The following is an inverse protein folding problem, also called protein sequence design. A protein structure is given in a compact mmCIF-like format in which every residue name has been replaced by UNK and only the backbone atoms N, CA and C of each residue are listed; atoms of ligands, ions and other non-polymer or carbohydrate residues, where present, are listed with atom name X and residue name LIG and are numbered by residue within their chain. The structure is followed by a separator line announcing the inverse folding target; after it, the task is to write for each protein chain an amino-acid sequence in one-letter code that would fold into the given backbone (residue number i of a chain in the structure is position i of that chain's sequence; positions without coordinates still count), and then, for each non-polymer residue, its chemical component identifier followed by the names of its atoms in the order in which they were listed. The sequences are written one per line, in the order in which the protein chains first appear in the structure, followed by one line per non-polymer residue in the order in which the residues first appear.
data_IF_188091505655
#
_entry.id   IF_188091505655
#
_cell.length_a   1.000
_cell.length_b   1.000
_cell.length_c   1.000
_cell.angle_alpha   90.00
_cell.angle_beta   90.00
_cell.angle_gamma   90.00
#
_symmetry.space_group_name_H-M   'P 1'
#
loop_
_entity.id
_entity.type
_entity.pdbx_description
1 polymer ?
#
# COMPACT_ATOMS: atom_id res chain seq x y z
N UNK A 1 50.99 -64.87 53.13
CA UNK A 1 50.81 -63.94 52.10
C UNK A 1 52.01 -64.13 51.17
N UNK A 2 52.57 -64.97 50.03
CA UNK A 2 52.97 -65.07 49.19
C UNK A 2 53.06 -65.17 48.02
N UNK A 3 51.11 -65.65 47.63
CA UNK A 3 50.68 -65.75 46.35
C UNK A 3 50.10 -64.92 45.57
N UNK A 4 50.10 -63.59 46.12
CA UNK A 4 49.68 -62.50 45.29
C UNK A 4 50.75 -61.26 44.71
N UNK A 5 51.23 -61.40 45.57
CA UNK A 5 52.97 -60.89 45.22
C UNK A 5 53.71 -61.25 44.28
N UNK A 6 53.57 -62.67 43.52
CA UNK A 6 54.48 -63.45 42.46
C UNK A 6 53.08 -63.26 41.36
N UNK A 7 52.01 -63.18 41.42
CA UNK A 7 51.05 -63.11 40.39
C UNK A 7 51.21 -61.58 40.10
N UNK A 8 51.02 -60.46 40.88
CA UNK A 8 51.72 -59.64 40.99
C UNK A 8 52.51 -58.88 39.52
N UNK A 9 53.81 -59.42 40.33
CA UNK A 9 55.43 -59.27 39.44
C UNK A 9 55.10 -60.07 38.03
N UNK A 10 54.44 -61.18 38.19
CA UNK A 10 53.66 -61.99 36.49
C UNK A 10 53.10 -61.77 35.89
N UNK A 11 52.41 -60.85 36.35
CA UNK A 11 50.96 -59.95 35.49
C UNK A 11 51.06 -58.39 35.68
N UNK A 12 51.97 -57.35 35.86
CA UNK A 12 51.80 -56.27 36.24
C UNK A 12 51.76 -55.70 34.81
N UNK A 13 52.76 -55.96 33.58
CA UNK A 13 52.67 -55.26 32.31
C UNK A 13 51.23 -55.50 31.49
N UNK A 14 50.71 -56.53 31.92
CA UNK A 14 49.24 -57.12 31.51
C UNK A 14 48.17 -56.28 32.44
N UNK A 15 48.10 -56.50 33.87
CA UNK A 15 47.20 -55.05 34.09
C UNK A 15 47.41 -53.62 33.95
N UNK A 16 48.06 -53.35 33.81
CA UNK A 16 49.02 -52.11 33.38
C UNK A 16 48.84 -51.65 31.85
N UNK A 17 48.56 -52.22 31.07
CA UNK A 17 48.19 -52.43 29.79
C UNK A 17 46.07 -52.38 29.82
N UNK A 18 45.62 -53.02 30.59
CA UNK A 18 44.20 -53.50 30.76
C UNK A 18 43.78 -52.39 30.75
N UNK A 19 44.49 -51.43 32.16
CA UNK A 19 43.57 -50.71 33.43
C UNK A 19 43.84 -49.13 32.11
N UNK A 20 44.89 -48.86 31.41
CA UNK A 20 45.22 -48.34 30.45
C UNK A 20 44.16 -48.14 29.00
N UNK A 21 43.78 -49.34 28.76
CA UNK A 21 42.97 -49.55 27.60
C UNK A 21 41.64 -49.59 28.30
N UNK A 22 41.27 -49.80 29.23
CA UNK A 22 39.65 -49.50 29.83
C UNK A 22 39.26 -48.00 30.43
N UNK A 23 40.79 -47.19 30.38
CA UNK A 23 40.62 -46.11 30.62
C UNK A 23 40.62 -45.20 29.69
N UNK A 24 41.66 -45.76 28.59
CA UNK A 24 41.02 -45.15 27.62
C UNK A 24 40.23 -44.83 26.87
N UNK A 25 39.47 -46.27 26.87
CA UNK A 25 37.95 -46.16 26.26
C UNK A 25 36.97 -45.58 27.11
N UNK A 26 37.11 -45.37 28.56
CA UNK A 26 36.01 -44.64 29.16
C UNK A 26 35.90 -43.17 28.96
N UNK A 27 37.12 -42.32 29.04
CA UNK A 27 38.04 -41.04 28.45
C UNK A 27 37.10 -40.96 27.06
N UNK A 28 37.11 -41.75 26.12
CA UNK A 28 37.03 -41.30 25.00
C UNK A 28 35.37 -41.20 24.79
N UNK A 29 34.70 -42.56 25.55
CA UNK A 29 33.11 -42.93 25.94
C UNK A 29 32.54 -41.67 26.41
N UNK A 30 33.21 -40.70 27.16
CA UNK A 30 33.04 -39.91 27.96
C UNK A 30 32.83 -38.44 27.75
N UNK A 31 33.74 -38.20 26.39
CA UNK A 31 34.31 -36.98 25.68
C UNK A 31 32.77 -37.71 24.42
N UNK A 32 32.88 -38.26 23.80
CA UNK A 32 31.86 -38.59 22.90
C UNK A 32 30.49 -38.41 23.00
N UNK A 33 30.13 -38.68 24.35
CA UNK A 33 28.72 -38.86 24.90
C UNK A 33 28.38 -37.13 25.61
N UNK A 34 29.28 -36.47 25.97
CA UNK A 34 29.57 -35.02 26.05
C UNK A 34 29.18 -34.04 24.87
N UNK A 35 29.83 -34.87 23.84
CA UNK A 35 29.57 -33.91 22.43
C UNK A 35 28.33 -34.05 22.22
N UNK A 36 28.15 -35.47 22.04
CA UNK A 36 26.55 -36.08 21.54
C UNK A 36 25.34 -35.43 22.23
N UNK A 37 25.63 -35.11 23.72
CA UNK A 37 24.94 -34.28 24.31
C UNK A 37 24.63 -32.89 23.85
N UNK A 38 25.88 -32.30 23.84
CA UNK A 38 26.22 -30.61 23.27
C UNK A 38 25.33 -30.36 22.29
N UNK A 39 25.28 -31.36 21.09
CA UNK A 39 24.90 -31.50 19.95
C UNK A 39 23.44 -31.75 20.31
N UNK A 40 22.54 -32.31 20.81
CA UNK A 40 21.44 -32.42 21.11
C UNK A 40 20.69 -31.31 21.58
N UNK A 41 22.02 -30.84 22.59
CA UNK A 41 21.20 -29.51 23.36
C UNK A 41 21.31 -28.71 22.11
N UNK A 42 22.19 -28.13 21.46
CA UNK A 42 22.10 -27.29 20.26
C UNK A 42 21.18 -27.35 19.43
N UNK A 43 20.74 -29.04 18.93
CA UNK A 43 19.40 -28.88 17.78
C UNK A 43 18.24 -28.65 18.56
N UNK A 44 17.91 -28.96 19.46
CA UNK A 44 17.21 -28.75 20.70
C UNK A 44 16.14 -26.88 20.66
N UNK A 45 17.90 -26.21 20.97
CA UNK A 45 17.81 -24.54 21.28
C UNK A 45 17.09 -24.56 19.64
N UNK A 46 17.97 -24.78 18.38
CA UNK A 46 17.66 -24.51 17.13
C UNK A 46 16.14 -24.31 16.88
N UNK A 47 15.89 -25.66 17.08
CA UNK A 47 14.59 -26.43 16.88
C UNK A 47 13.16 -25.10 17.80
N UNK A 48 13.76 -24.56 18.86
CA UNK A 48 13.06 -23.89 19.71
C UNK A 48 12.76 -22.68 19.11
N UNK A 49 14.53 -21.78 18.39
CA UNK A 49 14.43 -20.90 18.22
C UNK A 49 12.89 -21.00 16.68
N UNK A 50 13.45 -22.17 15.90
CA UNK A 50 13.10 -22.08 14.69
C UNK A 50 11.21 -21.91 14.85
N UNK A 51 10.98 -22.64 15.87
CA UNK A 51 9.40 -22.95 16.69
C UNK A 51 8.79 -21.33 16.89
N UNK A 52 9.63 -20.84 17.90
CA UNK A 52 9.86 -19.42 18.10
C UNK A 52 9.47 -18.59 17.01
N UNK A 53 10.41 -18.69 16.08
CA UNK A 53 10.25 -18.03 14.75
C UNK A 53 8.85 -18.06 13.88
N UNK A 54 8.48 -19.20 13.81
CA UNK A 54 7.29 -19.86 13.33
C UNK A 54 5.82 -19.47 13.81
N UNK A 55 5.99 -19.57 14.96
CA UNK A 55 5.04 -18.84 16.14
C UNK A 55 4.92 -17.11 15.81
N UNK A 56 6.09 -16.26 15.31
CA UNK A 56 5.88 -14.98 15.57
C UNK A 56 5.54 -14.74 14.25
N UNK A 57 6.13 -15.18 13.10
CA UNK A 57 5.60 -15.43 11.80
C UNK A 57 4.39 -15.28 11.53
N UNK A 58 3.63 -16.44 12.09
CA UNK A 58 2.12 -16.72 11.82
C UNK A 58 0.95 -15.68 12.46
N UNK A 59 1.75 -14.77 13.85
CA UNK A 59 0.89 -13.72 14.51
C UNK A 59 1.01 -12.75 13.44
N UNK A 60 2.29 -12.36 13.16
CA UNK A 60 2.29 -11.05 12.10
C UNK A 60 1.67 -11.23 10.91
N UNK A 61 1.85 -12.46 10.74
CA UNK A 61 0.57 -12.63 9.32
C UNK A 61 -0.68 -12.83 9.33
N UNK A 62 -1.23 -13.04 10.56
CA UNK A 62 -2.45 -12.56 11.20
C UNK A 62 -2.66 -11.58 11.54
N UNK A 63 -2.06 -10.49 12.42
CA UNK A 63 -1.98 -8.94 12.31
C UNK A 63 -2.27 -8.02 10.77
N UNK A 64 -1.44 -8.62 9.82
CA UNK A 64 -1.28 -8.02 9.32
C UNK A 64 -2.86 -8.28 7.71
N UNK A 65 -3.02 -9.58 7.33
CA UNK A 65 -4.55 -10.46 6.94
C UNK A 65 -5.32 -8.79 8.05
N UNK A 66 -5.60 -8.86 9.26
CA UNK A 66 -6.31 -8.21 9.73
C UNK A 66 -6.61 -6.61 9.96
N UNK A 67 -5.65 -6.65 9.01
CA UNK A 67 -4.75 -4.61 9.01
C UNK A 67 -5.21 -4.54 7.63
N UNK A 68 -5.56 -5.65 6.98
CA UNK A 68 -5.71 -5.32 5.35
C UNK A 68 -7.50 -5.58 5.00
N UNK A 69 -7.94 -6.04 6.14
CA UNK A 69 -9.37 -6.68 6.01
C UNK A 69 -10.08 -5.03 6.91
N UNK A 70 -9.54 -4.67 8.00
CA UNK A 70 -10.17 -3.13 8.26
C UNK A 70 -9.64 -1.95 7.11
N UNK A 71 -8.56 -1.91 6.65
CA UNK A 71 -8.58 -1.14 5.25
C UNK A 71 -9.91 -1.32 4.09
N UNK A 72 -10.28 -2.45 3.79
CA UNK A 72 -11.43 -2.76 3.01
C UNK A 72 -12.66 -2.92 2.93
N UNK A 73 -12.89 -2.77 4.39
CA UNK A 73 -14.56 -2.84 5.30
C UNK A 73 -14.79 -1.82 5.93
N UNK A 74 -13.32 -0.94 6.17
CA UNK A 74 -14.36 0.05 7.18
C UNK A 74 -13.50 1.70 6.90
N UNK A 75 -12.20 1.54 6.36
CA UNK A 75 -11.52 2.86 5.99
C UNK A 75 -11.57 3.14 4.69
N UNK A 76 -11.73 2.32 3.88
CA UNK A 76 -11.64 2.58 1.99
C UNK A 76 -13.01 3.04 1.82
N UNK A 77 -14.31 2.52 2.56
CA UNK A 77 -15.52 2.78 1.64
C UNK A 77 -16.08 3.90 2.41
N UNK A 78 -15.44 4.28 3.57
CA UNK A 78 -16.03 5.82 4.00
C UNK A 78 -15.32 6.81 2.85
N UNK A 79 -13.84 6.91 3.30
CA UNK A 79 -13.21 7.73 2.03
C UNK A 79 -13.68 7.69 0.49
N UNK A 80 -14.04 6.79 -0.15
CA UNK A 80 -14.21 6.51 -1.51
C UNK A 80 -15.57 7.33 -1.14
N UNK A 81 -16.45 7.20 -0.31
CA UNK A 81 -18.12 7.60 -0.49
C UNK A 81 -17.75 9.02 -0.62
N UNK A 82 -16.77 9.40 0.10
CA UNK A 82 -16.78 11.25 0.46
C UNK A 82 -16.01 11.56 -0.87
N UNK A 83 -15.19 11.06 -1.68
CA UNK A 83 -14.34 10.83 -2.83
C UNK A 83 -15.27 11.17 -3.95
N UNK A 84 -16.43 10.26 -4.10
CA UNK A 84 -17.35 9.84 -5.05
C UNK A 84 -18.24 11.21 -5.02
N UNK A 85 -18.88 11.79 -4.16
CA UNK A 85 -19.39 12.82 -4.21
C UNK A 85 -18.93 14.13 -4.18
N UNK A 86 -18.01 14.21 -3.86
CA UNK A 86 -17.24 15.41 -4.09
C UNK A 86 -16.99 15.53 -5.58
N UNK A 87 -16.07 14.49 -6.21
CA UNK A 87 -16.01 14.38 -7.93
C UNK A 87 -17.11 14.71 -8.71
N UNK A 88 -18.37 13.73 -7.94
CA UNK A 88 -19.81 14.91 -8.93
C UNK A 88 -20.50 16.08 -8.62
N UNK A 89 -20.03 16.51 -6.93
CA UNK A 89 -20.14 17.74 -7.49
C UNK A 89 -19.33 19.18 -7.96
N UNK A 90 -17.92 18.42 -7.97
CA UNK A 90 -17.63 19.52 -8.30
C UNK A 90 -17.32 19.37 -9.75
N UNK A 91 -17.41 18.21 -10.98
CA UNK A 91 -17.38 18.40 -12.17
C UNK A 91 -18.87 18.09 -12.52
N UNK A 92 -19.31 19.61 -13.39
CA UNK A 92 -20.53 19.20 -13.86
C UNK A 92 -20.81 19.09 -14.94
N UNK A 93 -20.85 17.74 -15.65
CA UNK A 93 -20.96 17.10 -16.57
C UNK A 93 -22.22 17.28 -16.97
N UNK A 94 -22.98 17.20 -16.17
CA UNK A 94 -24.89 16.99 -16.35
C UNK A 94 -25.48 17.97 -16.76
N UNK A 95 -24.86 19.36 -16.10
CA UNK A 95 -24.80 20.77 -16.44
C UNK A 95 -24.88 21.04 -18.37
N UNK A 96 -23.46 21.14 -18.21
CA UNK A 96 -23.59 20.86 -19.84
C UNK A 96 -24.39 20.31 -20.69
N UNK A 97 -24.38 18.86 -20.95
CA UNK A 97 -24.94 17.77 -21.38
C UNK A 97 -26.94 18.08 -21.37
N UNK A 98 -27.16 18.73 -20.18
CA UNK A 98 -28.69 19.18 -20.53
C UNK A 98 -28.86 20.47 -21.49
N UNK A 99 -27.72 21.77 -21.05
CA UNK A 99 -27.76 22.57 -21.94
C UNK A 99 -27.78 22.38 -23.14
N UNK A 100 -26.96 21.39 -23.91
CA UNK A 100 -26.93 20.59 -25.11
C UNK A 100 -28.20 19.90 -25.68
N UNK A 101 -29.10 19.08 -24.63
CA UNK A 101 -30.36 19.09 -25.27
C UNK A 101 -31.39 20.03 -25.32
N UNK A 102 -31.61 21.01 -24.25
CA UNK A 102 -32.45 21.67 -24.04
C UNK A 102 -32.26 22.60 -25.42
N UNK A 103 -30.88 22.98 -25.44
CA UNK A 103 -30.70 23.80 -26.80
C UNK A 103 -30.49 23.18 -28.15
N UNK A 104 -31.01 21.68 -28.34
CA UNK A 104 -31.37 21.44 -29.59
C UNK A 104 -32.44 22.19 -30.59
N UNK A 105 -31.76 22.55 -31.77
CA UNK A 105 -32.71 23.76 -32.52
C UNK A 105 -32.40 24.87 -32.18
N UNK A 106 -31.94 25.63 -31.03
CA UNK A 106 -32.80 27.30 -30.94
C UNK A 106 -30.67 27.54 -30.50
N UNK A 107 -30.26 26.72 -30.76
CA UNK A 107 -28.02 27.15 -30.12
C UNK A 107 -27.52 27.76 -31.60
N UNK A 108 -26.67 28.61 -31.39
CA UNK A 108 -26.04 28.83 -32.94
C UNK A 108 -25.26 27.69 -33.04
N UNK A 109 -25.01 27.50 -34.30
CA UNK A 109 -23.85 26.67 -34.44
C UNK A 109 -22.03 26.66 -33.79
N UNK A 110 -22.37 27.81 -33.50
CA UNK A 110 -20.93 27.95 -32.97
C UNK A 110 -20.77 27.65 -31.40
N UNK A 111 -22.03 28.14 -30.93
CA UNK A 111 -21.98 28.13 -29.46
C UNK A 111 -22.58 26.20 -29.48
N UNK A 112 -23.08 25.94 -30.00
CA UNK A 112 -22.87 24.27 -29.56
C UNK A 112 -22.14 23.77 -30.27
N UNK A 113 -21.10 24.13 -31.09
CA UNK A 113 -19.45 23.45 -31.35
C UNK A 113 -18.61 23.45 -30.21
N UNK A 114 -19.11 24.77 -29.14
CA UNK A 114 -17.78 25.12 -28.13
C UNK A 114 -18.35 24.18 -26.78
N UNK A 115 -19.89 24.08 -26.48
CA UNK A 115 -20.53 23.09 -25.52
C UNK A 115 -20.02 21.98 -25.93
N UNK A 116 -19.94 21.27 -26.77
CA UNK A 116 -19.42 20.15 -27.35
C UNK A 116 -17.91 20.00 -26.93
N UNK A 117 -17.08 20.72 -27.01
CA UNK A 117 -15.53 20.73 -26.82
C UNK A 117 -15.74 21.22 -25.34
N UNK A 118 -16.32 21.56 -25.00
CA UNK A 118 -16.44 21.33 -23.53
C UNK A 118 -16.84 20.53 -22.69
N UNK A 119 -17.74 19.74 -23.19
CA UNK A 119 -18.02 18.71 -22.52
C UNK A 119 -17.12 17.67 -22.93
N UNK A 120 -16.26 17.32 -24.23
CA UNK A 120 -15.23 16.74 -24.31
C UNK A 120 -14.03 16.87 -23.18
N UNK A 121 -13.89 18.07 -23.49
CA UNK A 121 -12.98 18.06 -22.13
C UNK A 121 -13.43 17.84 -20.53
N UNK A 122 -14.44 18.23 -19.96
CA UNK A 122 -14.94 17.75 -18.69
C UNK A 122 -15.38 16.09 -18.69
N UNK A 123 -15.59 15.73 -19.86
CA UNK A 123 -15.69 13.73 -19.96
C UNK A 123 -14.69 13.57 -19.52
N UNK A 124 -13.16 13.56 -20.08
CA UNK A 124 -12.06 13.12 -20.06
C UNK A 124 -11.90 13.46 -18.71
N UNK A 125 -11.71 14.33 -18.59
CA UNK A 125 -11.35 15.46 -16.98
C UNK A 125 -12.22 14.32 -15.87
N UNK A 126 -13.26 14.22 -15.58
CA UNK A 126 -14.10 13.11 -14.58
C UNK A 126 -13.36 12.02 -14.79
N UNK A 127 -13.51 11.32 -15.90
CA UNK A 127 -13.01 9.95 -16.47
C UNK A 127 -11.58 9.80 -15.56
N UNK A 128 -10.60 10.55 -16.00
CA UNK A 128 -9.04 9.98 -15.53
C UNK A 128 -8.91 10.70 -14.17
N UNK A 129 -9.49 11.75 -13.73
CA UNK A 129 -9.43 12.16 -12.24
C UNK A 129 -10.77 11.21 -11.21
N UNK A 130 -11.47 10.26 -11.80
CA UNK A 130 -12.07 9.52 -11.01
C UNK A 130 -11.41 8.19 -10.68
N UNK A 131 -10.32 7.50 -12.10
CA UNK A 131 -9.56 6.67 -12.00
C UNK A 131 -8.30 7.16 -11.24
N UNK A 132 -7.74 8.22 -11.38
CA UNK A 132 -6.90 8.53 -10.75
C UNK A 132 -7.19 8.36 -8.84
N UNK A 133 -7.87 8.96 -8.79
CA UNK A 133 -8.30 9.54 -7.24
C UNK A 133 -8.37 8.50 -6.38
N UNK A 134 -9.72 7.61 -7.12
CA UNK A 134 -9.90 6.12 -6.72
C UNK A 134 -8.53 5.34 -6.20
N UNK A 135 -7.69 5.19 -7.47
CA UNK A 135 -6.51 4.21 -7.55
C UNK A 135 -5.82 4.72 -6.50
N UNK A 136 -5.19 6.29 -6.47
CA UNK A 136 -4.54 6.62 -5.35
C UNK A 136 -5.04 6.66 -3.69
N UNK A 137 -6.21 6.86 -3.62
CA UNK A 137 -6.91 6.76 -2.35
C UNK A 137 -6.62 5.24 -1.72
N UNK A 138 -6.61 4.19 -2.57
CA UNK A 138 -6.78 2.91 -2.24
C UNK A 138 -6.03 3.23 -1.91
N UNK A 139 -4.49 3.16 -2.40
CA UNK A 139 -2.90 2.62 -2.35
C UNK A 139 -2.84 3.34 -1.04
N UNK A 140 -3.10 4.81 -0.86
CA UNK A 140 -3.18 5.29 0.47
C UNK A 140 -3.16 5.46 1.95
N UNK A 141 -4.54 4.43 1.45
CA UNK A 141 -5.42 4.05 3.17
C UNK A 141 -4.83 2.92 3.08
N UNK A 142 -3.81 2.12 2.64
CA UNK A 142 -3.67 0.84 2.50
C UNK A 142 -2.27 0.88 3.06
N UNK A 143 -1.07 2.18 2.78
CA UNK A 143 -0.46 2.65 3.30
C UNK A 143 -0.50 2.99 4.43
N UNK A 144 -1.38 4.08 5.02
CA UNK A 144 -1.91 4.51 6.60
C UNK A 144 -2.04 3.55 7.09
N UNK A 145 -2.77 2.75 6.80
CA UNK A 145 -3.13 1.43 7.89
C UNK A 145 -2.14 0.65 7.84
N UNK A 146 -0.97 -0.08 7.07
CA UNK A 146 -0.58 -0.71 7.56
C UNK A 146 0.95 -0.10 8.22
N UNK A 147 1.32 1.67 8.30
CA UNK A 147 2.13 2.06 8.79
C UNK A 147 1.79 2.53 10.46
N UNK A 148 0.50 2.37 10.39
CA UNK A 148 0.04 2.68 11.75
C UNK A 148 -0.53 1.40 12.44
N UNK A 149 -0.28 0.22 11.72
CA UNK A 149 -0.95 -1.29 12.40
C UNK A 149 0.58 -1.65 12.57
N UNK A 150 1.55 -1.37 12.04
CA UNK A 150 3.14 -1.92 12.14
C UNK A 150 3.79 -1.23 13.46
N UNK A 151 3.27 -0.15 13.72
CA UNK A 151 3.02 0.86 15.10
C UNK A 151 2.57 0.51 16.05
N UNK A 152 1.43 -0.29 16.14
CA UNK A 152 0.71 -0.60 17.10
C UNK A 152 0.85 -2.18 17.30
N UNK A 153 1.65 -2.75 16.09
CA UNK A 153 2.09 -4.06 16.74
C UNK A 153 3.20 -4.18 17.46
N UNK A 154 4.35 -3.45 17.07
CA UNK A 154 5.48 -2.97 17.70
C UNK A 154 5.24 -2.02 19.15
N UNK A 155 4.21 -1.82 19.50
CA UNK A 155 3.98 -1.17 20.88
C UNK A 155 3.36 -2.15 21.26
N UNK A 156 2.35 -3.08 21.17
CA UNK A 156 2.16 -4.11 21.51
C UNK A 156 2.70 -4.99 22.52
N UNK A 157 4.33 -5.50 20.95
CA UNK A 157 5.03 -6.37 21.45
C UNK A 157 5.87 -5.88 22.81
N UNK A 158 5.75 -4.42 22.46
CA UNK A 158 6.86 -4.03 23.67
C UNK A 158 6.18 -4.02 25.16
N UNK A 159 4.45 -3.48 25.34
CA UNK A 159 4.37 -3.48 26.32
C UNK A 159 4.42 -5.22 27.26
N UNK A 160 4.03 -6.26 26.40
CA UNK A 160 3.96 -7.69 27.14
C UNK A 160 5.53 -7.73 27.53
N UNK A 161 6.76 -7.61 26.72
CA UNK A 161 8.17 -7.87 27.07
C UNK A 161 8.31 -6.86 28.70
N UNK A 162 7.62 -5.70 28.70
CA UNK A 162 8.53 -4.38 29.95
C UNK A 162 7.11 -4.50 30.74
N UNK A 163 6.82 -5.31 31.53
CA UNK A 163 5.23 -5.49 32.43
C UNK A 163 5.36 -4.84 33.64
N UNK A 164 6.58 -3.73 33.84
CA UNK A 164 7.01 -3.16 35.26
C UNK A 164 7.46 -1.53 34.40
N UNK A 165 7.44 -1.07 33.86
CA UNK A 165 7.33 0.23 33.08
C UNK A 165 6.17 0.79 32.28
N UNK A 166 4.80 0.26 32.22
CA UNK A 166 4.16 0.92 31.54
C UNK A 166 3.70 2.53 31.35
N UNK A 167 4.17 2.86 32.26
CA UNK A 167 3.92 4.65 32.42
C UNK A 167 5.24 5.29 32.12
N UNK A 168 6.32 4.71 31.52
CA UNK A 168 6.94 5.51 30.71
C UNK A 168 6.87 4.98 29.35
N UNK A 169 6.08 3.80 29.15
CA UNK A 169 5.93 4.03 26.93
C UNK A 169 5.27 5.48 26.82
N UNK A 170 5.80 5.97 25.83
CA UNK A 170 4.68 6.71 25.26
C UNK A 170 4.46 6.28 23.68
N UNK A 171 2.77 6.05 24.10
CA UNK A 171 2.24 5.17 23.21
C UNK A 171 1.34 6.09 22.18
N UNK A 172 1.11 5.42 21.22
CA UNK A 172 0.09 6.22 19.99
C UNK A 172 -1.50 6.31 21.07
N UNK A 173 -1.84 7.76 21.44
CA UNK A 173 -2.74 8.19 21.84
C UNK A 173 -3.97 7.95 20.79
N UNK A 174 -5.24 7.38 21.15
CA UNK A 174 -6.48 7.16 19.84
C UNK A 174 -6.98 8.04 19.56
N UNK A 175 -6.29 9.75 19.74
CA UNK A 175 -6.78 10.50 19.05
C UNK A 175 -6.02 10.95 18.35
N UNK A 176 -4.76 10.40 18.53
CA UNK A 176 -3.39 10.85 16.76
C UNK A 176 -4.06 9.64 15.98
N UNK A 177 -4.54 8.49 16.47
CA UNK A 177 -4.42 7.43 15.40
C UNK A 177 -5.96 7.77 14.63
N UNK A 178 -6.64 8.40 14.87
CA UNK A 178 -8.16 8.63 14.41
C UNK A 178 -7.49 9.85 13.60
N UNK A 179 -6.46 11.58 13.93
CA UNK A 179 -6.32 12.14 12.77
C UNK A 179 -5.34 11.23 12.16
N UNK A 180 -4.97 10.85 12.31
CA UNK A 180 -3.80 10.21 11.33
C UNK A 180 -4.90 9.56 9.85
N UNK A 181 -5.60 8.46 10.55
CA UNK A 181 -6.69 7.63 9.34
C UNK A 181 -7.64 8.81 8.71
N UNK A 182 -7.94 9.87 9.50
CA UNK A 182 -8.85 10.78 8.74
C UNK A 182 -7.91 11.70 7.96
N UNK A 183 -6.99 11.84 8.04
CA UNK A 183 -6.08 12.53 6.97
C UNK A 183 -5.90 12.21 5.24
N UNK A 184 -6.81 10.77 5.20
CA UNK A 184 -7.39 10.62 4.00
C UNK A 184 -8.31 11.37 3.18
N UNK A 185 -9.72 11.56 4.36
CA UNK A 185 -10.48 13.20 3.84
C UNK A 185 -9.79 14.42 2.85
N UNK A 186 -8.59 14.74 3.02
CA UNK A 186 -7.54 15.97 2.68
C UNK A 186 -7.91 15.52 1.45
N UNK A 187 -7.95 14.40 0.19
CA UNK A 187 -7.76 14.75 -0.61
C UNK A 187 -9.43 14.86 -1.54
N UNK A 188 -10.63 14.76 -0.68
CA UNK A 188 -11.52 15.02 -1.30
C UNK A 188 -12.09 16.22 -0.40
N UNK A 189 -11.65 16.78 0.67
CA UNK A 189 -11.70 18.08 1.33
C UNK A 189 -11.37 19.42 0.76
N UNK A 190 -9.55 19.06 0.53
CA UNK A 190 -9.09 20.59 0.06
C UNK A 190 -7.81 19.73 -1.20
N UNK A 191 -7.54 18.66 -1.64
CA UNK A 191 -7.02 18.27 -2.50
C UNK A 191 -7.60 18.84 -4.08
N UNK A 192 -8.95 18.29 -4.07
CA UNK A 192 -9.79 18.54 -5.49
C UNK A 192 -9.55 19.59 -6.33
N UNK A 193 -9.59 20.84 -5.56
CA UNK A 193 -9.36 22.12 -6.23
C UNK A 193 -8.18 22.28 -7.63
N UNK A 194 -6.88 21.69 -6.66
CA UNK A 194 -6.05 21.86 -7.54
C UNK A 194 -5.69 20.31 -8.32
N UNK A 195 -6.09 19.51 -7.74
CA UNK A 195 -6.19 18.36 -8.59
C UNK A 195 -7.12 18.20 -10.17
N UNK A 196 -8.09 19.02 -9.70
CA UNK A 196 -9.09 19.25 -10.83
C UNK A 196 -8.53 20.24 -12.20
N UNK A 197 -7.77 21.35 -11.58
CA UNK A 197 -7.23 22.09 -12.10
C UNK A 197 -6.28 21.75 -13.04
N UNK A 198 -5.38 20.46 -12.49
CA UNK A 198 -4.14 20.17 -12.97
C UNK A 198 -4.44 18.94 -13.98
N UNK A 199 -4.98 18.01 -13.65
CA UNK A 199 -5.86 17.32 -14.81
C UNK A 199 -6.44 17.89 -15.78
N UNK A 200 -6.97 18.65 -15.65
CA UNK A 200 -8.07 19.41 -17.12
C UNK A 200 -7.19 19.87 -17.80
N UNK A 201 -5.75 20.72 -17.39
CA UNK A 201 -4.55 21.15 -18.25
C UNK A 201 -4.24 19.68 -19.01
N UNK A 202 -3.86 18.66 -18.52
CA UNK A 202 -2.99 17.74 -19.15
C UNK A 202 -4.43 16.92 -20.05
N UNK A 203 -5.64 17.11 -19.67
CA UNK A 203 -6.64 16.32 -20.56
C UNK A 203 -6.66 17.15 -22.19
N UNK A 204 -6.12 18.41 -21.25
CA UNK A 204 -6.35 19.85 -22.51
C UNK A 204 -5.20 19.87 -23.72
N UNK A 205 -4.41 19.03 -22.96
CA UNK A 205 -2.81 19.18 -23.90
C UNK A 205 -3.07 17.91 -24.39
N UNK A 206 -3.55 16.46 -23.95
CA UNK A 206 -3.35 15.32 -24.93
C UNK A 206 -4.33 15.35 -25.87
N UNK A 207 -5.59 15.58 -25.63
CA UNK A 207 -6.82 16.07 -26.31
C UNK A 207 -6.95 16.85 -27.64
N UNK A 208 -5.85 17.92 -27.66
CA UNK A 208 -5.45 19.19 -28.59
C UNK A 208 -5.50 18.33 -29.71
N UNK A 209 -6.13 19.33 -30.46
CA UNK A 209 -6.19 18.79 -31.65
C UNK A 209 -7.12 17.71 -32.33
N UNK A 210 -7.84 16.87 -31.75
CA UNK A 210 -8.57 16.43 -31.26
C UNK A 210 -10.10 16.57 -31.79
N UNK A 211 -10.71 15.97 -33.04
CA UNK A 211 -12.37 16.61 -32.93
C UNK A 211 -13.11 15.51 -32.90
N UNK A 212 -14.17 16.09 -32.23
CA UNK A 212 -15.21 15.10 -32.29
C UNK A 212 -15.99 13.89 -33.20
N UNK A 213 -15.55 14.21 -34.27
CA UNK A 213 -15.62 13.25 -35.43
C UNK A 213 -14.32 12.28 -35.15
N UNK A 214 -13.68 12.13 -35.12
CA UNK A 214 -12.67 11.15 -34.81
C UNK A 214 -13.23 10.11 -34.45
N UNK A 215 -12.61 8.92 -35.09
CA UNK A 215 -12.98 7.40 -34.19
C UNK A 215 -11.76 7.21 -33.32
N UNK A 216 -12.38 7.02 -32.35
CA UNK A 216 -11.38 6.16 -31.16
C UNK A 216 -12.19 4.47 -30.99
N UNK A 217 -11.24 3.68 -31.18
CA UNK A 217 -11.04 2.42 -31.02
C UNK A 217 -10.49 2.08 -29.11
N UNK A 218 -10.87 1.07 -28.89
CA UNK A 218 -10.39 0.44 -27.55
C UNK A 218 -9.13 0.85 -26.91
N UNK A 219 -8.16 0.62 -28.16
CA UNK A 219 -6.82 0.88 -28.00
C UNK A 219 -6.27 2.34 -27.90
N UNK A 220 -6.93 2.70 -29.07
CA UNK A 220 -7.05 4.44 -28.93
C UNK A 220 -7.33 5.51 -27.29
N UNK A 221 -7.92 4.55 -27.14
CA UNK A 221 -8.54 5.06 -26.16
C UNK A 221 -8.22 4.78 -24.57
N UNK A 222 -7.26 3.62 -24.77
CA UNK A 222 -6.52 3.07 -23.53
C UNK A 222 -5.19 3.78 -23.77
N UNK A 223 -4.54 4.05 -25.17
CA UNK A 223 -3.45 5.12 -25.28
C UNK A 223 -3.64 6.70 -24.66
N UNK A 224 -4.20 7.24 -25.03
CA UNK A 224 -5.06 8.41 -24.65
C UNK A 224 -5.40 8.30 -23.32
N UNK A 225 -5.73 7.60 -22.72
CA UNK A 225 -5.95 8.05 -21.15
C UNK A 225 -4.63 7.52 -20.29
N UNK A 226 -4.04 6.80 -20.45
CA UNK A 226 -3.05 6.57 -20.08
C UNK A 226 -1.29 7.70 -20.44
N UNK A 227 -1.69 8.04 -21.66
CA UNK A 227 -0.93 9.31 -21.97
C UNK A 227 -1.38 10.90 -20.88
N UNK A 228 -2.52 10.74 -20.55
CA UNK A 228 -3.53 12.21 -20.17
C UNK A 228 -2.46 11.62 -18.41
N UNK A 229 -2.71 10.80 -18.12
CA UNK A 229 -1.68 10.15 -16.73
C UNK A 229 -0.54 10.59 -16.80
N UNK A 230 0.18 10.23 -17.77
CA UNK A 230 1.45 10.17 -17.95
C UNK A 230 2.20 11.87 -17.93
N UNK A 231 1.30 12.55 -18.78
CA UNK A 231 1.19 14.21 -18.76
C UNK A 231 0.77 14.62 -17.14
N UNK A 232 0.29 14.04 -16.98
CA UNK A 232 -0.10 14.31 -15.09
C UNK A 232 0.93 14.44 -14.12
N UNK A 233 1.24 13.29 -13.95
CA UNK A 233 2.12 12.20 -12.91
C UNK A 233 4.00 13.34 -13.59
N UNK A 234 4.24 13.72 -14.33
CA UNK A 234 5.42 13.88 -15.08
C UNK A 234 5.23 15.71 -14.44
N UNK A 235 4.42 16.26 -14.31
CA UNK A 235 4.41 17.58 -14.48
C UNK A 235 4.89 18.11 -13.08
N UNK A 236 5.93 19.34 -13.05
CA UNK A 236 6.35 19.55 -11.88
C UNK A 236 7.91 18.70 -11.21
N UNK A 237 7.35 19.26 -9.91
CA UNK A 237 8.24 18.12 -9.03
C UNK A 237 8.25 17.12 -8.73
N UNK A 238 9.27 15.64 -8.61
CA UNK A 238 9.35 14.56 -8.77
C UNK A 238 8.04 14.42 -7.07
N UNK A 239 6.94 13.43 -7.50
CA UNK A 239 6.12 13.11 -6.00
C UNK A 239 5.31 14.57 -6.35
N UNK A 240 5.01 15.62 -6.81
CA UNK A 240 3.67 16.74 -6.65
C UNK A 240 2.80 16.09 -6.10
N UNK A 241 2.20 14.99 -7.04
CA UNK A 241 1.12 14.42 -6.43
C UNK A 241 0.80 14.20 -5.44
N UNK A 242 1.75 13.78 -4.50
CA UNK A 242 1.69 13.50 -2.96
C UNK A 242 0.87 15.01 -2.47
N UNK A 243 1.37 15.92 -2.92
CA UNK A 243 0.36 17.17 -1.95
C UNK A 243 -1.35 17.20 -2.53
N UNK A 244 -1.96 16.36 -3.33
CA UNK A 244 -3.14 16.07 -3.64
C UNK A 244 -3.61 15.33 -2.38
N UNK A 245 -2.53 14.23 -1.81
CA UNK A 245 -3.36 13.15 -0.94
C UNK A 245 -3.20 13.86 0.96
N UNK A 246 -2.00 14.33 1.06
CA UNK A 246 -1.38 15.06 1.96
C UNK A 246 -1.09 16.43 2.11
N UNK A 247 -1.39 16.95 3.45
CA UNK A 247 -1.03 18.21 3.70
C UNK A 247 0.42 18.69 3.64
N UNK A 248 0.88 19.79 3.21
CA UNK A 248 1.99 20.04 2.89
C UNK A 248 2.86 20.41 4.28
N UNK A 249 4.37 19.75 4.66
CA UNK A 249 5.08 20.08 5.83
C UNK A 249 4.61 21.17 6.82
N UNK A 250 5.19 22.55 5.48
CA UNK A 250 5.67 24.05 5.96
C UNK A 250 4.18 24.38 6.39
N UNK A 251 2.82 23.57 6.40
CA UNK A 251 1.71 24.41 7.27
C UNK A 251 1.59 23.71 8.25
N UNK A 252 2.18 22.93 9.18
CA UNK A 252 2.33 22.17 10.08
C UNK A 252 2.77 22.97 11.42
N UNK A 253 4.12 24.24 10.93
CA UNK A 253 4.67 24.52 12.06
C UNK A 253 4.27 26.15 12.00
N UNK A 254 3.39 26.11 13.00
CA UNK A 254 2.99 27.28 13.90
C UNK A 254 4.52 27.18 14.58
N UNK A 255 5.01 28.66 14.62
CA UNK A 255 6.29 29.01 15.16
C UNK A 255 6.22 28.92 17.24
N UNK A 256 4.63 28.54 17.56
CA UNK A 256 4.37 28.92 18.50
C UNK A 256 4.83 28.26 19.50
N UNK A 257 5.63 26.80 19.43
CA UNK A 257 5.37 25.57 20.43
C UNK A 257 6.90 25.25 20.15
N UNK A 258 8.22 25.54 20.40
CA UNK A 258 9.37 24.46 20.13
C UNK A 258 9.35 23.86 21.26
N UNK A 259 8.97 23.56 22.47
CA UNK A 259 9.22 22.69 23.23
C UNK A 259 8.19 21.28 23.27
N UNK A 260 7.45 20.83 22.50
CA UNK A 260 6.88 19.67 22.46
C UNK A 260 7.22 19.07 21.89
N UNK A 261 7.69 17.53 22.47
CA UNK A 261 8.15 16.09 22.21
C UNK A 261 7.61 16.04 20.45
N UNK A 262 8.31 15.93 19.60
CA UNK A 262 7.54 15.58 18.15
C UNK A 262 6.75 14.37 18.28
N UNK A 263 5.13 15.30 18.24
CA UNK A 263 4.07 14.23 18.15
C UNK A 263 4.18 12.78 17.66
N UNK A 264 3.91 11.81 17.89
CA UNK A 264 3.92 10.06 17.26
C UNK A 264 3.07 10.45 15.87
N UNK A 265 1.96 11.51 16.07
CA UNK A 265 1.30 11.76 14.63
C UNK A 265 2.28 12.30 13.28
N UNK A 266 3.30 13.18 13.79
CA UNK A 266 3.86 13.71 13.01
C UNK A 266 4.83 12.56 12.61
N UNK A 267 5.35 11.75 13.24
CA UNK A 267 6.30 10.69 12.85
C UNK A 267 5.35 9.78 12.13
N UNK A 268 4.01 9.10 11.95
CA UNK A 268 3.38 8.37 11.37
C UNK A 268 2.97 9.31 9.71
N UNK A 269 3.01 10.70 9.93
CA UNK A 269 2.55 11.85 8.72
C UNK A 269 3.64 11.56 7.79
N UNK A 270 4.95 11.71 8.41
CA UNK A 270 6.42 11.92 7.67
C UNK A 270 6.61 10.50 6.97
N UNK A 271 6.89 9.15 7.69
CA UNK A 271 6.77 7.68 7.69
C UNK A 271 5.75 7.78 6.39
N UNK A 272 4.81 7.82 6.08
CA UNK A 272 3.65 7.75 4.85
C UNK A 272 4.18 8.60 4.16
N UNK A 273 4.63 9.82 3.92
CA UNK A 273 5.30 10.99 2.75
C UNK A 273 6.45 10.20 2.58
N UNK A 274 7.25 9.56 3.07
CA UNK A 274 8.74 9.05 2.65
C UNK A 274 8.15 7.88 1.92
N UNK A 275 7.42 6.44 2.71
CA UNK A 275 6.82 6.00 1.45
C UNK A 275 5.97 6.06 0.32
N UNK A 276 5.33 7.21 0.27
CA UNK A 276 4.41 7.92 -0.47
C UNK A 276 5.23 7.99 -2.07
N UNK A 277 6.60 9.26 -1.18
CA UNK A 277 7.51 9.62 -2.51
C UNK A 277 8.88 8.79 -2.54
N UNK A 278 8.56 7.34 -2.03
CA UNK A 278 9.50 6.49 -2.67
C UNK A 278 9.56 5.33 -4.25
N UNK A 279 10.20 5.49 -4.69
CA UNK A 279 10.44 4.42 -6.18
C UNK A 279 9.59 3.32 -6.05
N UNK A 280 9.74 2.17 -5.43
CA UNK A 280 8.77 1.45 -5.20
C UNK A 280 6.98 1.55 -5.17
N UNK A 281 7.04 2.86 -4.19
CA UNK A 281 5.55 3.14 -4.37
C UNK A 281 4.95 3.80 -6.08
N UNK A 282 5.74 4.84 -6.78
CA UNK A 282 5.95 5.14 -7.48
C UNK A 282 5.42 3.93 -8.64
N UNK A 283 6.13 3.18 -8.69
CA UNK A 283 6.28 1.78 -9.18
C UNK A 283 4.73 0.66 -9.30
N UNK A 284 4.31 1.06 -7.93
CA UNK A 284 3.31 0.33 -7.86
C UNK A 284 1.78 1.05 -8.16
N UNK A 285 2.15 2.00 -7.69
CA UNK A 285 0.80 3.42 -8.69
C UNK A 285 0.67 2.98 -10.03
N UNK A 286 1.58 3.38 -10.70
CA UNK A 286 1.60 2.81 -11.92
C UNK A 286 1.12 2.06 -12.70
N UNK A 287 1.50 0.93 -12.09
CA UNK A 287 1.41 -0.27 -12.41
C UNK A 287 -0.39 -0.32 -12.18
N UNK A 288 -0.50 0.01 -10.55
CA UNK A 288 -2.23 -0.09 -10.61
C UNK A 288 -2.85 1.12 -11.23
N UNK A 289 -2.65 2.04 -12.18
CA UNK A 289 -3.26 3.10 -12.62
C UNK A 289 -2.93 2.00 -14.25
N UNK A 290 -2.37 1.59 -14.89
CA UNK A 290 -2.26 0.79 -15.63
C UNK A 290 -3.60 -0.22 -16.04
N UNK A 291 -3.13 -1.04 -15.19
CA UNK A 291 -4.04 -2.23 -15.04
C UNK A 291 -5.83 -1.66 -15.00
N UNK A 292 -5.95 -0.52 -14.02
CA UNK A 292 -7.46 -0.10 -13.84
C UNK A 292 -7.78 0.51 -15.26
N UNK A 293 -6.51 1.10 -15.93
CA UNK A 293 -6.62 1.78 -17.34
C UNK A 293 -7.41 0.48 -18.54
N UNK A 294 -6.59 -0.62 -18.14
CA UNK A 294 -7.22 -1.38 -18.78
C UNK A 294 -8.95 -2.09 -18.78
N UNK A 295 -8.78 -2.08 -17.36
CA UNK A 295 -10.30 -2.39 -16.72
C UNK A 295 -11.41 -1.64 -17.57
N UNK A 296 -10.78 -0.61 -17.13
CA UNK A 296 -11.97 0.86 -17.68
C UNK A 296 -12.31 0.49 -19.37
N UNK A 297 -11.46 0.11 -20.07
CA UNK A 297 -11.75 0.43 -20.88
C UNK A 297 -12.17 -0.60 -22.24
N UNK A 298 -11.87 -2.05 -20.95
CA UNK A 298 -12.73 -3.33 -21.25
C UNK A 298 -14.50 -2.64 -21.16
N UNK A 299 -14.43 -2.11 -19.87
CA UNK A 299 -15.50 -2.53 -19.77
C UNK A 299 -16.41 -1.25 -20.24
N UNK A 300 -15.98 -0.28 -20.57
CA UNK A 300 -16.61 0.45 -22.06
C UNK A 300 -16.85 -0.30 -23.25
N UNK A 301 -16.29 -1.19 -23.50
CA UNK A 301 -16.03 -2.23 -24.56
C UNK A 301 -17.45 -3.23 -24.96
N UNK A 302 -17.62 -3.52 -22.98
CA UNK A 302 -18.64 -4.29 -23.53
C UNK A 302 -19.72 -3.71 -23.45
N UNK A 303 -19.53 -2.25 -22.82
CA UNK A 303 -21.10 -1.38 -22.68
C UNK A 303 -21.72 -0.90 -24.01
N UNK A 304 -20.85 -0.42 -24.95
CA UNK A 304 -20.60 0.09 -26.18
C UNK A 304 -20.41 -0.59 -27.40
N UNK A 305 -19.22 -1.66 -27.62
CA UNK A 305 -19.03 -1.71 -28.90
C UNK A 305 -17.79 -1.42 -29.29
N UNK A 306 -17.34 -0.60 -28.81
CA UNK A 306 -16.32 0.41 -28.72
C UNK A 306 -14.60 -0.54 -29.52
N UNK A 307 -15.00 -1.60 -29.48
CA UNK A 307 -14.20 -1.88 -30.12
C UNK A 307 -13.96 -2.23 -31.98
N UNK A 308 -15.28 -1.81 -32.33
CA UNK A 308 -15.22 -1.32 -33.91
C UNK A 308 -15.13 0.22 -34.15
N UNK A 309 -14.72 0.78 -33.36
CA UNK A 309 -14.44 2.07 -33.36
C UNK A 309 -15.37 2.94 -33.05
N UNK A 310 -15.41 4.11 -32.28
CA UNK A 310 -16.66 5.00 -31.94
C UNK A 310 -16.07 6.62 -32.13
N UNK A 311 -17.48 7.75 -32.67
CA UNK A 311 -17.01 8.30 -32.73
C UNK A 311 -16.68 9.49 -31.30
N UNK A 312 -15.54 10.15 -31.17
CA UNK A 312 -15.61 10.58 -30.15
C UNK A 312 -16.76 11.29 -29.33
N UNK A 313 -17.79 12.02 -30.38
CA UNK A 313 -18.69 12.88 -29.41
C UNK A 313 -19.98 11.41 -29.15
N UNK A 314 -20.18 10.36 -29.88
CA UNK A 314 -20.94 9.33 -29.41
C UNK A 314 -20.54 8.65 -27.55
N UNK A 315 -18.91 8.83 -27.45
CA UNK A 315 -18.05 8.17 -26.44
C UNK A 315 -18.19 9.25 -25.63
N UNK A 316 -18.41 10.61 -25.47
CA UNK A 316 -18.44 11.47 -24.28
C UNK A 316 -20.16 10.82 -23.28
N UNK A 317 -21.06 10.33 -23.67
CA UNK A 317 -21.97 10.33 -22.80
C UNK A 317 -21.86 8.80 -22.61
N UNK A 318 -21.13 7.60 -23.21
CA UNK A 318 -20.43 6.68 -22.54
C UNK A 318 -19.76 6.43 -21.00
N UNK A 319 -19.25 7.45 -21.34
CA UNK A 319 -18.11 7.52 -20.61
C UNK A 319 -18.63 8.27 -19.12
N UNK A 320 -19.79 8.88 -19.06
CA UNK A 320 -20.37 9.46 -18.13
C UNK A 320 -21.05 8.23 -17.47
N UNK A 321 -21.46 6.98 -18.15
CA UNK A 321 -22.26 5.82 -17.43
C UNK A 321 -21.31 5.02 -17.20
N UNK A 322 -20.03 4.59 -17.13
CA UNK A 322 -19.07 4.08 -16.54
C UNK A 322 -18.11 4.64 -15.52
N UNK A 323 -18.86 6.05 -15.05
CA UNK A 323 -18.28 6.87 -13.56
C UNK A 323 -18.92 6.11 -12.31
N UNK A 324 -20.02 5.78 -12.38
CA UNK A 324 -20.66 5.36 -10.90
C UNK A 324 -19.91 3.67 -10.96
N UNK A 325 -19.50 3.02 -12.31
CA UNK A 325 -18.47 1.89 -11.96
C UNK A 325 -17.35 2.12 -10.69
N UNK A 326 -16.39 3.14 -11.74
CA UNK A 326 -15.23 3.08 -11.07
C UNK A 326 -15.43 3.66 -9.28
N UNK A 327 -16.40 4.60 -9.36
CA UNK A 327 -16.46 5.51 -8.45
C UNK A 327 -17.65 4.15 -7.06
N UNK A 328 -18.08 3.22 -7.41
CA UNK A 328 -18.98 2.26 -6.68
C UNK A 328 -18.33 1.85 -4.96
N UNK A 329 -19.01 1.20 -4.13
CA UNK A 329 -18.17 1.01 -3.09
C UNK A 329 -17.65 -0.27 -3.27
N UNK A 330 -16.88 -0.49 -2.38
CA UNK A 330 -15.68 -1.45 -2.22
C UNK A 330 -16.20 -2.85 -2.70
N UNK A 331 -17.08 -3.70 -2.13
CA UNK A 331 -17.68 -4.85 -2.56
C UNK A 331 -17.94 -5.11 -3.46
N UNK A 332 -18.63 -4.35 -4.59
CA UNK A 332 -18.84 -4.69 -6.21
C UNK A 332 -18.26 -3.64 -6.63
N UNK A 333 -16.98 -3.13 -6.17
CA UNK A 333 -15.98 -2.40 -7.13
C UNK A 333 -15.15 -3.37 -8.18
N UNK A 334 -14.86 -3.68 -8.75
CA UNK A 334 -14.14 -4.43 -9.98
C UNK A 334 -12.64 -3.84 -10.12
N UNK A 335 -12.58 -2.68 -9.78
CA UNK A 335 -11.35 -1.86 -9.76
C UNK A 335 -10.43 -2.14 -8.51
N UNK A 336 -11.13 -2.03 -7.57
CA UNK A 336 -10.66 -1.99 -6.01
C UNK A 336 -10.32 -3.51 -5.95
N UNK A 337 -11.08 -4.64 -6.46
CA UNK A 337 -10.75 -6.08 -6.10
C UNK A 337 -9.30 -6.14 -7.17
N UNK A 338 -9.29 -5.56 -8.23
CA UNK A 338 -8.12 -5.25 -9.71
C UNK A 338 -7.12 -4.90 -8.80
N UNK A 339 -7.05 -4.04 -7.56
CA UNK A 339 -5.96 -3.22 -7.65
C UNK A 339 -5.29 -4.08 -6.39
N UNK A 340 -6.07 -5.09 -5.07
CA UNK A 340 -5.97 -5.77 -4.60
C UNK A 340 -5.35 -7.02 -4.53
N UNK A 341 -5.40 -7.43 -5.80
CA UNK A 341 -5.33 -8.99 -6.48
C UNK A 341 -3.69 -8.62 -7.33
N UNK A 342 -3.76 -7.51 -7.38
CA UNK A 342 -2.17 -7.08 -7.85
C UNK A 342 -0.83 -7.63 -7.53
N UNK A 343 -0.01 -8.85 -7.97
CA UNK A 343 1.14 -8.89 -7.24
C UNK A 343 2.00 -7.95 -6.52
N UNK A 344 2.54 -7.00 -7.43
CA UNK A 344 3.00 -5.74 -6.94
C UNK A 344 2.34 -4.98 -5.69
N UNK A 345 1.51 -4.89 -5.38
CA UNK A 345 1.00 -4.47 -4.87
C UNK A 345 0.74 -4.89 -3.10
N UNK A 346 0.35 -6.71 -3.43
CA UNK A 346 0.52 -7.60 -2.19
C UNK A 346 2.00 -7.83 -1.06
N UNK A 347 2.74 -7.85 -2.61
CA UNK A 347 4.72 -7.69 -2.38
C UNK A 347 5.12 -6.28 -1.70
N UNK A 348 4.32 -5.23 -2.11
CA UNK A 348 4.90 -4.09 -1.58
C UNK A 348 4.43 -3.99 -0.04
N UNK A 349 3.25 -3.98 -0.03
CA UNK A 349 2.55 -3.80 1.64
C UNK A 349 3.24 -5.21 2.46
N UNK A 350 3.19 -6.14 1.87
CA UNK A 350 3.93 -7.00 2.92
C UNK A 350 4.99 -6.59 3.30
N UNK A 351 5.87 -5.71 2.46
CA UNK A 351 7.41 -5.81 2.69
C UNK A 351 7.39 -4.51 3.57
N UNK A 352 6.23 -3.56 3.15
CA UNK A 352 6.07 -2.22 3.71
C UNK A 352 5.67 -2.69 5.21
N UNK A 353 5.00 -3.58 5.70
CA UNK A 353 3.91 -4.10 6.80
C UNK A 353 5.45 -4.67 7.46
N UNK A 354 6.26 -5.54 7.00
CA UNK A 354 7.59 -6.31 7.67
C UNK A 354 8.74 -5.78 7.83
N UNK A 355 9.00 -4.23 7.14
CA UNK A 355 10.00 -3.82 7.45
C UNK A 355 10.17 -3.19 9.01
N UNK A 356 10.63 -3.52 10.06
CA UNK A 356 10.33 -3.15 11.13
C UNK A 356 11.86 -2.71 11.21
N UNK A 357 12.23 -1.24 11.97
CA UNK A 357 12.68 -0.91 12.34
C UNK A 357 13.99 -1.74 12.80
N UNK A 358 15.38 -1.59 12.30
CA UNK A 358 16.24 -2.44 13.26
C UNK A 358 16.54 -2.53 14.88
N UNK A 359 15.92 -1.69 15.31
CA UNK A 359 15.93 -2.05 16.80
C UNK A 359 15.70 -3.60 17.67
N UNK A 360 14.90 -4.21 16.88
CA UNK A 360 14.59 -5.54 17.47
C UNK A 360 15.35 -6.58 17.04
N UNK A 361 16.62 -6.68 15.86
CA UNK A 361 17.29 -7.97 16.16
C UNK A 361 18.43 -8.11 17.02
N UNK A 362 18.57 -7.23 18.30
CA UNK A 362 19.50 -7.22 19.68
C UNK A 362 18.21 -7.37 20.53
N UNK A 363 17.87 -8.88 20.64
CA UNK A 363 17.09 -8.92 21.74
C UNK A 363 18.57 -9.29 22.58
N UNK A 364 19.06 -8.71 24.29
CA UNK A 364 19.59 -8.61 25.03
C UNK A 364 19.98 -10.07 25.44
N UNK A 365 21.20 -10.75 25.75
CA UNK A 365 21.91 -12.18 25.84
C UNK A 365 21.40 -11.79 27.56
#
# INVERSE_FOLDING_TARGET
MGKCRSFWRKHRKKILVTTTCLGSGYLLYKLYNAHTRSLADLERELAEERHNDAIIKTQMKAHFENIQMIADVTTLPHALRRLSSRIAEEIHVSGVMETLSKGKGTLVPSEKLYLWNELKILSFTRMVLSLWSVTMLSLYIRVQVNVLGRHLYIDTARGLTTSHLLEELDLIDREEEKKFLTSADYLATNGMPSLISDMKRAVKEVLKGKQLKDVLTTRTLEETVIRILDVFMSKGSPHHWVDYLMMAQDTTMSPRDTTTTVSKLHHLINETREVLTSTEFTNVAEISLKSCTVALVEEMEKQTGLAAGMQLAKLLPQIEKTIPEISAVPDENRFLQLIRDLPEVQLFFTLLYSNMPLQFTKLPN
#
